data_IF_500314468359
#
_entry.id   IF_500314468359
#
_cell.length_a   1.000
_cell.length_b   1.000
_cell.length_c   1.000
_cell.angle_alpha   90.00
_cell.angle_beta   90.00
_cell.angle_gamma   90.00
#
_symmetry.space_group_name_H-M   'P 1'
#
loop_
_entity.id
_entity.type
_entity.pdbx_description
1 polymer ?
#
# COMPACT_ATOMS: atom_id res chain seq x y z
N UNK A 1 10.84 -7.85 -21.28
CA UNK A 1 10.24 -8.45 -19.57
C UNK A 1 11.20 -7.97 -18.61
N UNK A 2 10.69 -7.09 -17.70
CA UNK A 2 11.27 -6.54 -16.72
C UNK A 2 11.04 -7.70 -15.26
N UNK A 3 12.19 -8.10 -15.12
CA UNK A 3 12.38 -8.39 -13.53
C UNK A 3 11.91 -7.65 -12.62
N UNK A 4 10.83 -8.09 -11.53
CA UNK A 4 10.06 -7.60 -10.52
C UNK A 4 11.18 -8.22 -9.10
N UNK A 5 11.78 -7.12 -8.42
CA UNK A 5 11.81 -7.50 -7.26
C UNK A 5 11.22 -6.93 -5.92
N UNK A 6 11.20 -7.68 -4.64
CA UNK A 6 10.79 -7.30 -3.87
C UNK A 6 11.11 -7.16 -2.68
N UNK A 7 11.16 -6.10 -1.75
CA UNK A 7 11.93 -5.79 -0.46
C UNK A 7 11.38 -6.33 0.86
N UNK A 8 11.72 -7.37 1.45
CA UNK A 8 10.95 -7.72 2.61
C UNK A 8 12.18 -7.16 3.59
N UNK A 9 10.70 -5.99 4.74
CA UNK A 9 11.41 -5.53 5.88
C UNK A 9 10.10 -5.56 6.63
N UNK A 10 10.89 -6.51 7.40
CA UNK A 10 10.36 -7.28 8.90
C UNK A 10 9.79 -6.16 9.77
N UNK A 11 8.74 -5.76 10.22
CA UNK A 11 8.24 -4.56 11.43
C UNK A 11 7.29 -5.31 12.71
N UNK A 12 7.91 -4.79 13.70
CA UNK A 12 7.10 -5.26 14.98
C UNK A 12 5.87 -4.62 15.32
N UNK A 13 4.61 -4.65 15.07
CA UNK A 13 3.30 -4.18 15.32
C UNK A 13 2.37 -4.74 16.37
N UNK A 14 1.50 -4.43 16.63
CA UNK A 14 0.47 -4.95 17.53
C UNK A 14 -0.84 -5.73 16.65
N UNK A 15 -1.03 -5.01 15.66
CA UNK A 15 -2.24 -6.03 15.06
C UNK A 15 -1.91 -5.34 13.00
N UNK A 16 -2.52 -6.24 12.31
CA UNK A 16 -2.53 -5.56 11.10
C UNK A 16 -3.08 -4.09 10.64
N UNK A 17 -3.41 -3.41 11.37
CA UNK A 17 -3.96 -2.08 10.99
C UNK A 17 -2.95 -1.18 11.37
N UNK A 18 -2.31 -1.61 12.52
CA UNK A 18 -0.72 -0.93 12.50
C UNK A 18 0.11 -0.97 11.78
N UNK A 19 0.42 -2.23 10.95
CA UNK A 19 1.10 -2.62 9.96
C UNK A 19 0.71 -1.96 8.80
N UNK A 20 -0.47 -1.60 8.22
CA UNK A 20 -0.88 -1.25 7.30
C UNK A 20 -0.70 0.42 7.71
N UNK A 21 -0.74 1.15 8.19
CA UNK A 21 -0.73 2.39 8.75
C UNK A 21 1.06 2.54 8.89
N UNK A 22 2.07 1.50 9.31
CA UNK A 22 3.33 1.84 9.04
C UNK A 22 3.70 1.80 7.81
N UNK A 23 3.50 1.03 6.92
CA UNK A 23 3.33 0.88 5.29
C UNK A 23 3.22 1.57 4.23
N UNK A 24 2.10 2.37 5.20
CA UNK A 24 1.58 3.72 4.23
C UNK A 24 2.93 4.96 4.21
N UNK A 25 2.96 4.70 5.82
CA UNK A 25 3.81 5.79 5.64
C UNK A 25 5.60 5.67 5.05
N UNK A 26 5.60 4.16 5.26
CA UNK A 26 7.31 3.88 4.31
C UNK A 26 7.00 4.08 2.62
N UNK A 27 5.56 3.77 2.59
CA UNK A 27 4.92 4.01 0.82
C UNK A 27 5.12 5.59 0.59
N UNK A 28 4.91 6.07 1.66
CA UNK A 28 5.11 7.81 0.96
C UNK A 28 6.73 8.31 0.97
N UNK A 29 7.25 7.93 1.84
CA UNK A 29 8.30 7.64 1.62
C UNK A 29 9.24 7.12 0.45
N UNK A 30 8.94 6.44 -0.02
CA UNK A 30 9.58 5.64 -1.22
C UNK A 30 9.07 6.40 -2.60
N UNK A 31 8.33 7.07 -2.19
CA UNK A 31 7.75 8.37 -3.78
C UNK A 31 8.88 8.72 -4.37
N UNK A 32 10.13 9.23 -3.75
CA UNK A 32 11.09 9.80 -4.31
C UNK A 32 12.01 8.88 -4.85
N UNK A 33 11.80 7.58 -4.99
CA UNK A 33 12.31 6.37 -5.54
C UNK A 33 11.80 6.17 -6.74
N UNK A 34 12.18 6.53 -8.05
CA UNK A 34 11.28 5.77 -9.60
C UNK A 34 11.37 4.44 -9.80
N UNK A 35 11.82 4.05 -9.08
CA UNK A 35 11.96 2.43 -9.16
C UNK A 35 10.65 1.68 -8.36
N UNK A 36 10.34 2.05 -7.42
CA UNK A 36 9.28 1.52 -6.85
C UNK A 36 8.03 2.17 -7.42
N UNK A 37 6.67 1.05 -6.86
CA UNK A 37 5.73 1.39 -6.93
C UNK A 37 4.81 1.65 -5.42
N UNK A 38 4.52 2.66 -4.70
CA UNK A 38 4.29 2.71 -3.10
C UNK A 38 3.09 2.32 -3.42
N UNK A 39 1.50 3.09 -4.48
CA UNK A 39 0.35 2.49 -4.13
C UNK A 39 -0.33 1.46 -4.35
N UNK A 40 1.28 0.25 -5.00
CA UNK A 40 0.44 -0.97 -5.11
C UNK A 40 1.36 -1.63 -3.69
N UNK A 41 1.74 -0.73 -2.74
CA UNK A 41 1.89 -1.45 -1.48
C UNK A 41 1.53 -2.65 -0.62
N UNK A 42 1.75 -4.04 -0.48
CA UNK A 42 0.65 -4.82 0.36
C UNK A 42 2.05 -4.72 1.81
N UNK A 43 1.11 -5.26 2.90
CA UNK A 43 1.82 -6.61 4.27
C UNK A 43 1.05 -7.74 3.98
N UNK A 44 2.18 -8.47 5.00
CA UNK A 44 1.89 -9.84 4.82
C UNK A 44 2.11 -10.02 6.37
N UNK A 45 1.32 -11.35 7.52
CA UNK A 45 2.53 -11.94 7.90
C UNK A 45 3.28 -12.34 7.46
N UNK A 46 4.45 -12.47 9.00
CA UNK A 46 5.81 -12.88 8.20
C UNK A 46 5.91 -13.94 7.83
N UNK A 47 5.25 -15.35 8.54
CA UNK A 47 4.96 -16.64 8.40
C UNK A 47 3.95 -16.47 7.15
N UNK A 48 3.62 -16.10 6.43
CA UNK A 48 2.52 -16.09 5.81
C UNK A 48 2.87 -15.07 4.79
N UNK A 49 3.99 -14.69 4.31
CA UNK A 49 3.80 -13.76 3.02
C UNK A 49 3.02 -14.31 1.52
N UNK A 50 2.36 -14.65 1.94
CA UNK A 50 1.44 -15.71 0.17
C UNK A 50 -0.07 -14.41 0.91
N UNK A 51 -0.16 -14.15 1.92
CA UNK A 51 -1.59 -13.48 2.40
C UNK A 51 -0.96 -12.07 2.32
N UNK A 52 -1.44 -11.17 1.50
CA UNK A 52 -0.94 -9.62 1.20
C UNK A 52 -2.25 -9.29 1.17
N UNK A 53 -2.20 -8.28 2.15
CA UNK A 53 -2.95 -6.94 2.59
C UNK A 53 -2.87 -5.66 2.05
N UNK A 54 -3.47 -5.19 1.22
CA UNK A 54 -3.92 -4.37 0.43
C UNK A 54 -3.62 -3.00 1.51
N UNK A 55 -2.37 -1.55 1.63
CA UNK A 55 -2.14 -0.80 2.40
C UNK A 55 -2.91 0.18 2.05
N UNK A 56 -3.26 0.25 0.71
CA UNK A 56 -4.36 1.31 0.02
C UNK A 56 -5.52 0.90 -0.89
N UNK A 57 -6.52 1.20 -1.49
CA UNK A 57 -7.31 0.81 -2.21
C UNK A 57 -6.99 0.27 -3.53
N UNK A 58 -6.90 -0.83 -3.74
CA UNK A 58 -6.71 -1.80 -4.74
C UNK A 58 -7.18 -1.45 -6.27
N UNK A 59 -8.29 -0.77 -6.06
CA UNK A 59 -9.07 -0.29 -7.13
C UNK A 59 -7.98 0.41 -8.45
N UNK A 60 -8.29 0.63 -9.60
CA UNK A 60 -7.77 1.26 -10.51
C UNK A 60 -8.54 2.31 -10.76
N UNK A 61 -8.41 3.60 -10.82
CA UNK A 61 -9.33 4.27 -11.65
C UNK A 61 -9.25 4.52 -12.83
N UNK A 62 -10.20 5.31 -13.96
CA UNK A 62 -9.90 5.82 -14.72
C UNK A 62 -8.69 6.47 -15.60
N UNK A 63 -7.90 6.30 -16.12
CA UNK A 63 -6.28 6.63 -16.26
C UNK A 63 -5.40 5.82 -16.08
N UNK A 64 -5.67 4.87 -15.70
CA UNK A 64 -4.81 3.39 -15.45
C UNK A 64 -4.14 3.59 -13.59
N UNK A 65 -4.43 4.63 -12.66
CA UNK A 65 -3.80 5.05 -11.89
C UNK A 65 -4.47 4.19 -10.32
N UNK A 66 -3.99 3.95 -9.14
CA UNK A 66 -4.56 3.41 -8.09
C UNK A 66 -4.94 4.67 -7.25
N UNK A 67 -6.18 4.47 -6.61
CA UNK A 67 -6.86 4.88 -5.33
C UNK A 67 -5.42 5.15 -4.11
N UNK A 68 -5.46 6.21 -3.65
CA UNK A 68 -4.90 6.49 -2.53
C UNK A 68 -5.68 6.95 -1.09
N UNK A 69 -6.71 6.09 -0.95
CA UNK A 69 -7.55 6.16 0.00
C UNK A 69 -7.19 4.49 0.57
N UNK A 70 -7.77 4.48 1.92
CA UNK A 70 -7.36 3.54 2.65
C UNK A 70 -8.40 2.05 1.91
N UNK A 71 -7.81 0.91 2.10
CA UNK A 71 -8.33 -0.18 1.92
C UNK A 71 -10.09 0.20 2.23
N UNK A 72 -11.04 -0.50 1.72
CA UNK A 72 -12.37 -0.37 2.27
C UNK A 72 -13.24 1.09 2.49
N UNK A 73 -12.46 1.69 2.12
CA UNK A 73 -12.98 3.73 2.05
C UNK A 73 -13.83 3.42 1.62
N UNK A 74 -15.14 4.29 2.44
CA UNK A 74 -16.43 4.99 1.63
C UNK A 74 -15.94 6.00 0.74
N UNK A 75 -17.20 5.56 -0.17
CA UNK A 75 -17.24 7.01 -1.28
C UNK A 75 -16.63 6.43 -2.31
N UNK A 76 -16.28 8.09 -3.52
CA UNK A 76 -15.49 7.24 -4.36
C UNK A 76 -13.94 7.36 -4.27
N UNK A 77 -13.21 6.48 -5.43
CA UNK A 77 -11.97 6.21 -5.03
C UNK A 77 -11.33 7.53 -5.62
N UNK A 78 -10.36 8.21 -4.78
CA UNK A 78 -9.18 9.66 -4.86
C UNK A 78 -8.32 9.16 -4.86
N UNK A 79 -7.20 10.50 -5.04
CA UNK A 79 -6.17 10.65 -4.63
C UNK A 79 -5.79 11.53 -3.42
N UNK A 80 -6.84 12.26 -2.90
CA UNK A 80 -6.44 12.80 -2.06
C UNK A 80 -7.51 12.21 -0.32
N UNK A 81 -6.37 12.01 0.39
CA UNK A 81 -7.34 11.79 1.59
C UNK A 81 -8.20 13.01 1.81
N UNK A 82 -9.52 12.59 1.76
CA UNK A 82 -10.53 13.82 2.52
C UNK A 82 -10.22 13.70 3.80
N UNK A 83 -9.41 15.10 3.45
CA UNK A 83 -9.21 15.14 5.48
C UNK A 83 -10.84 15.23 5.68
N UNK A 84 -11.21 14.86 6.66
CA UNK A 84 -12.48 15.04 7.32
C UNK A 84 -12.14 16.23 8.36
#
# INVERSE_FOLDING_TARGET
MSERWVVHLPVVVNDLLAAQRLARVVAHWTRVLPQTEPWGTTVSPEDDQNVRHWVFCDRIMPGGRRCQLRPDHDGECSRRPRVR
#
